data_IF_626090326754
#
_entry.id   IF_626090326754
#
_cell.length_a   1.000
_cell.length_b   1.000
_cell.length_c   1.000
_cell.angle_alpha   90.00
_cell.angle_beta   90.00
_cell.angle_gamma   90.00
#
_symmetry.space_group_name_H-M   'P 1'
#
loop_
_entity.id
_entity.type
_entity.pdbx_description
1 polymer ?
#
# COMPACT_ATOMS: atom_id res chain seq x y z
N UNK A 1 7.14 -0.47 -9.11
CA UNK A 1 8.56 -1.31 -9.40
C UNK A 1 8.97 -1.44 -8.25
N UNK A 2 9.58 -2.59 -7.19
CA UNK A 2 10.60 -2.40 -6.30
C UNK A 2 11.66 -1.23 -6.60
N UNK A 3 11.81 -0.41 -7.35
CA UNK A 3 12.81 0.84 -7.52
C UNK A 3 12.47 1.58 -6.15
N UNK A 4 11.29 1.29 -5.91
CA UNK A 4 10.36 3.24 -5.00
C UNK A 4 11.08 2.51 -3.80
N UNK A 5 11.13 1.35 -3.23
CA UNK A 5 11.69 1.21 -1.87
C UNK A 5 12.88 1.30 -2.41
N UNK A 6 13.90 0.57 -2.63
CA UNK A 6 15.61 1.01 -2.31
C UNK A 6 15.43 2.52 -2.90
N UNK A 7 14.97 3.29 -3.45
CA UNK A 7 15.39 4.45 -3.94
C UNK A 7 15.13 5.74 -2.41
N UNK A 8 14.06 4.92 -2.08
CA UNK A 8 13.51 5.71 -0.60
C UNK A 8 14.64 5.45 0.36
N UNK A 9 15.03 3.87 0.72
CA UNK A 9 15.49 3.85 1.88
C UNK A 9 17.40 4.13 1.41
N UNK A 10 18.23 4.12 0.33
CA UNK A 10 18.98 4.98 0.10
C UNK A 10 18.65 6.51 0.36
N UNK A 11 17.86 6.79 0.24
CA UNK A 11 17.54 8.54 0.22
C UNK A 11 17.31 8.86 1.93
N UNK A 12 17.00 7.90 2.81
CA UNK A 12 16.86 7.30 4.48
C UNK A 12 18.50 7.77 4.74
N UNK A 13 19.17 6.50 4.24
CA UNK A 13 20.40 6.24 4.48
C UNK A 13 21.82 7.15 4.84
N UNK A 14 21.42 8.18 3.62
CA UNK A 14 22.07 8.88 3.11
C UNK A 14 22.18 9.97 4.18
N UNK A 15 21.31 10.18 4.97
CA UNK A 15 21.34 11.43 5.78
C UNK A 15 21.18 12.97 5.43
N UNK A 16 21.46 13.39 4.19
CA UNK A 16 21.56 14.25 3.63
C UNK A 16 20.22 15.26 3.32
N UNK A 17 19.42 14.68 3.86
CA UNK A 17 17.48 15.06 3.78
C UNK A 17 17.05 15.17 4.95
N UNK A 18 17.27 15.54 6.00
CA UNK A 18 16.48 15.79 7.00
C UNK A 18 15.22 16.08 7.07
N UNK A 19 14.14 15.75 5.72
CA UNK A 19 12.85 16.58 5.68
C UNK A 19 11.72 15.30 5.42
N UNK A 20 10.53 15.51 5.37
CA UNK A 20 9.51 14.95 5.01
C UNK A 20 9.43 14.62 3.93
N UNK A 21 9.46 13.54 3.20
CA UNK A 21 9.62 12.89 1.48
C UNK A 21 7.75 12.22 1.83
N UNK A 22 7.19 13.30 0.64
CA UNK A 22 5.46 12.76 0.42
C UNK A 22 5.78 12.72 -1.32
N UNK A 23 5.69 11.64 -1.99
CA UNK A 23 5.38 11.50 -3.23
C UNK A 23 4.90 9.74 -3.13
N UNK A 24 4.94 9.52 -4.88
CA UNK A 24 4.71 8.21 -5.00
C UNK A 24 4.98 7.28 -6.85
N UNK A 25 5.09 5.99 -6.72
CA UNK A 25 5.37 5.88 -8.04
C UNK A 25 4.40 6.83 -9.08
N UNK A 26 4.75 6.27 -10.29
CA UNK A 26 3.85 7.10 -11.61
C UNK A 26 3.65 5.31 -11.90
N UNK A 27 1.79 5.48 -12.07
CA UNK A 27 1.12 4.46 -12.71
C UNK A 27 0.94 4.82 -14.30
N UNK A 28 1.44 3.77 -14.87
CA UNK A 28 1.42 4.02 -16.50
C UNK A 28 -0.61 2.75 -16.65
N UNK A 29 -0.21 2.23 -17.78
CA UNK A 29 -1.45 1.30 -18.34
C UNK A 29 -1.40 -0.02 -17.38
N UNK A 30 -2.44 -0.60 -16.66
CA UNK A 30 -2.30 -1.85 -16.14
C UNK A 30 -1.33 -2.92 -17.01
N UNK A 31 -0.70 -2.38 -18.29
CA UNK A 31 -0.20 -3.15 -19.22
C UNK A 31 1.20 -3.63 -18.70
N UNK A 32 1.52 -2.79 -17.66
CA UNK A 32 2.60 -2.75 -16.84
C UNK A 32 4.12 -2.46 -17.85
N UNK A 33 4.33 -1.97 -19.12
CA UNK A 33 5.12 -1.89 -20.19
C UNK A 33 6.20 -0.95 -20.14
N UNK A 34 5.43 0.69 -20.05
CA UNK A 34 5.95 2.04 -19.97
C UNK A 34 5.39 2.69 -19.38
N UNK A 35 6.11 3.33 -18.04
CA UNK A 35 6.11 4.27 -17.08
C UNK A 35 6.68 5.22 -17.39
N UNK A 36 6.15 6.96 -17.71
CA UNK A 36 6.64 7.78 -17.64
C UNK A 36 6.11 9.05 -16.89
N UNK A 37 7.44 9.55 -16.38
CA UNK A 37 7.52 10.79 -16.03
C UNK A 37 7.31 11.82 -16.92
N UNK A 38 6.77 13.10 -16.17
CA UNK A 38 6.94 14.79 -16.43
C UNK A 38 7.28 15.83 -16.17
N UNK A 39 8.29 16.57 -16.30
CA UNK A 39 8.86 17.53 -15.84
C UNK A 39 8.29 18.77 -16.36
N UNK A 40 7.19 18.51 -17.41
CA UNK A 40 6.68 20.38 -17.78
C UNK A 40 7.45 20.55 -19.06
N UNK A 41 8.38 19.59 -19.44
CA UNK A 41 9.46 19.61 -21.18
C UNK A 41 9.35 18.75 -21.54
N UNK A 42 9.79 17.64 -20.91
CA UNK A 42 10.10 16.30 -21.42
C UNK A 42 9.56 15.42 -20.45
N UNK A 43 9.54 14.03 -20.83
CA UNK A 43 9.10 12.75 -20.60
C UNK A 43 10.50 11.68 -20.20
N UNK A 44 10.47 11.13 -19.13
CA UNK A 44 11.40 10.52 -18.72
C UNK A 44 11.06 9.29 -17.96
N UNK A 45 11.87 7.92 -18.62
CA UNK A 45 11.87 6.60 -18.02
C UNK A 45 12.86 6.52 -17.26
N UNK A 46 12.61 5.16 -16.37
CA UNK A 46 13.69 4.72 -14.96
C UNK A 46 14.44 6.28 -14.25
N UNK A 47 13.52 7.36 -14.21
CA UNK A 47 13.94 8.69 -13.12
C UNK A 47 13.26 8.73 -12.18
N UNK A 48 13.07 9.12 -11.04
CA UNK A 48 12.95 10.06 -10.06
C UNK A 48 12.75 11.49 -10.09
N UNK A 49 11.66 12.06 -10.14
CA UNK A 49 11.56 14.11 -10.10
C UNK A 49 11.26 14.14 -8.50
N UNK A 50 12.19 14.64 -8.60
CA UNK A 50 12.33 15.23 -7.32
C UNK A 50 12.50 16.52 -7.16
N UNK A 51 11.43 16.97 -5.92
CA UNK A 51 11.06 18.57 -5.52
C UNK A 51 11.13 19.04 -4.08
N UNK A 52 12.19 19.78 -4.35
CA UNK A 52 12.71 20.78 -2.79
C UNK A 52 11.40 21.72 -2.64
N UNK A 53 10.33 21.88 -1.52
CA UNK A 53 9.77 22.67 -1.02
C UNK A 53 10.04 23.85 -0.03
N UNK A 54 10.48 25.12 0.08
CA UNK A 54 11.05 25.37 1.21
C UNK A 54 10.15 26.76 1.69
N UNK A 55 9.07 26.09 2.56
CA UNK A 55 7.83 27.37 3.16
C UNK A 55 8.50 28.16 3.95
N UNK A 56 7.83 29.54 3.44
CA UNK A 56 7.94 30.84 4.44
C UNK A 56 8.06 30.65 5.33
N UNK A 57 8.74 31.47 6.31
CA UNK A 57 8.36 31.59 7.95
C UNK A 57 6.98 31.68 8.56
N UNK A 58 5.72 31.89 8.28
CA UNK A 58 4.68 32.22 8.17
C UNK A 58 3.70 31.13 7.86
N UNK A 59 4.27 30.41 6.88
CA UNK A 59 3.54 29.00 5.90
C UNK A 59 3.84 27.92 7.00
N UNK A 60 2.55 26.98 7.32
CA UNK A 60 2.53 25.90 7.38
C UNK A 60 2.37 24.90 6.19
N UNK A 61 2.34 23.69 6.41
CA UNK A 61 2.82 22.70 5.63
C UNK A 61 1.95 21.20 6.25
N UNK A 62 0.85 20.43 5.99
CA UNK A 62 0.00 19.43 6.72
C UNK A 62 0.44 18.35 5.58
N UNK A 63 0.60 17.26 5.73
CA UNK A 63 0.04 15.86 5.05
C UNK A 63 -1.07 15.44 5.39
N UNK A 64 -1.88 15.49 4.50
CA UNK A 64 -3.38 14.48 4.70
C UNK A 64 -2.94 13.20 3.92
N UNK A 65 -3.63 12.51 4.73
CA UNK A 65 -3.74 10.83 4.86
C UNK A 65 -5.19 10.51 4.43
N UNK A 66 -5.56 9.75 3.85
CA UNK A 66 -6.67 8.90 3.84
C UNK A 66 -6.71 7.38 2.70
N UNK A 67 -7.10 6.92 3.86
CA UNK A 67 -7.38 5.31 3.16
C UNK A 67 -8.77 4.63 3.33
N UNK A 68 -9.86 4.27 2.18
CA UNK A 68 -10.90 3.86 2.47
C UNK A 68 -10.44 2.52 2.04
N UNK A 69 -10.17 2.25 3.18
CA UNK A 69 -10.48 0.73 4.08
C UNK A 69 -10.10 0.71 5.31
N UNK A 70 -10.72 -1.06 5.85
CA UNK A 70 -11.16 -0.64 7.57
C UNK A 70 -10.48 -2.08 7.67
N UNK A 71 -9.93 -2.26 8.86
CA UNK A 71 -9.58 -3.73 9.43
C UNK A 71 -10.57 -4.56 9.85
N UNK A 72 -10.42 -5.76 9.44
CA UNK A 72 -11.03 -7.11 10.07
C UNK A 72 -10.36 -7.41 11.31
N UNK A 73 -11.58 -8.27 11.67
CA UNK A 73 -10.72 -9.69 12.56
C UNK A 73 -9.89 -10.31 12.13
N UNK A 74 -10.04 -11.00 10.65
CA UNK A 74 -8.71 -11.68 10.18
C UNK A 74 -7.52 -11.19 10.31
N UNK A 75 -6.41 -11.61 10.78
CA UNK A 75 -4.93 -11.54 10.30
C UNK A 75 -4.09 -12.99 10.08
N UNK A 76 -2.93 -13.15 9.25
CA UNK A 76 -2.43 -14.72 8.79
C UNK A 76 -1.18 -13.57 9.19
N UNK A 77 -0.36 -14.63 9.75
CA UNK A 77 1.52 -14.46 9.87
C UNK A 77 1.95 -14.96 8.69
N UNK A 78 2.87 -14.50 7.53
CA UNK A 78 3.56 -14.79 6.83
C UNK A 78 4.76 -15.81 7.11
N UNK A 79 4.58 -17.07 6.93
CA UNK A 79 5.28 -18.00 6.82
C UNK A 79 5.93 -18.55 5.41
N UNK A 80 5.82 -18.19 4.51
CA UNK A 80 6.80 -18.39 3.49
C UNK A 80 6.17 -17.39 2.26
N UNK A 81 7.19 -16.15 1.77
CA UNK A 81 6.99 -15.12 0.65
C UNK A 81 8.48 -15.29 -0.44
N UNK A 82 7.96 -14.79 -1.52
CA UNK A 82 8.98 -14.20 -2.30
C UNK A 82 8.91 -12.82 -2.21
N UNK A 83 9.70 -11.81 -1.77
CA UNK A 83 9.76 -10.34 -1.88
C UNK A 83 10.66 -10.12 -3.22
N UNK A 84 11.24 -11.04 -4.25
CA UNK A 84 11.66 -10.59 -5.82
C UNK A 84 10.06 -10.68 -6.44
N UNK A 85 9.43 -11.67 -6.56
CA UNK A 85 8.24 -12.59 -7.21
C UNK A 85 7.21 -11.78 -6.61
N UNK A 86 7.27 -11.49 -5.44
CA UNK A 86 6.03 -10.01 -4.84
C UNK A 86 4.55 -11.32 -4.44
N UNK A 87 5.16 -12.56 -3.87
CA UNK A 87 3.55 -13.42 -3.68
C UNK A 87 4.66 -13.88 -2.00
N UNK A 88 3.36 -14.12 -1.63
CA UNK A 88 2.97 -15.21 -0.69
C UNK A 88 1.92 -16.45 -0.59
N UNK A 89 3.30 -17.73 -0.23
CA UNK A 89 2.97 -19.33 -0.53
C UNK A 89 2.02 -19.79 0.69
N UNK A 90 2.70 -19.35 1.64
CA UNK A 90 1.95 -20.01 3.16
C UNK A 90 2.09 -19.18 4.33
N UNK A 91 0.89 -19.26 4.79
CA UNK A 91 0.90 -18.39 5.93
C UNK A 91 -0.11 -19.71 7.43
N UNK A 92 0.20 -19.00 8.36
CA UNK A 92 -0.30 -19.43 9.68
C UNK A 92 -1.37 -18.76 10.31
N UNK A 93 -2.89 -19.40 10.23
CA UNK A 93 -4.32 -18.73 11.19
C UNK A 93 -3.75 -18.35 12.56
N UNK A 94 -4.77 -17.96 12.92
CA UNK A 94 -4.56 -17.70 14.23
C UNK A 94 -5.10 -18.59 15.22
N UNK A 95 -5.17 -19.76 14.22
CA UNK A 95 -4.87 -21.08 15.45
C UNK A 95 -4.25 -22.21 15.30
N UNK A 96 -3.05 -21.31 14.81
CA UNK A 96 -1.79 -21.85 14.50
C UNK A 96 -1.07 -22.93 13.44
N UNK A 97 -2.62 -22.95 12.98
CA UNK A 97 -2.82 -23.93 11.44
C UNK A 97 -1.51 -23.41 10.32
N UNK A 98 -1.00 -24.60 9.91
CA UNK A 98 -0.36 -23.95 8.77
C UNK A 98 -1.30 -24.00 7.18
N UNK A 99 -1.52 -23.12 6.49
CA UNK A 99 -2.28 -23.45 5.22
C UNK A 99 -1.16 -22.49 3.92
N UNK A 100 -1.63 -23.15 3.03
CA UNK A 100 -1.21 -22.56 1.49
C UNK A 100 -2.36 -21.04 1.67
N UNK A 101 -1.61 -19.87 0.93
CA UNK A 101 -2.52 -18.59 0.94
C UNK A 101 -4.00 -18.30 0.39
N UNK A 102 -4.46 -19.42 -0.91
CA UNK A 102 -5.30 -19.46 -1.39
C UNK A 102 -6.71 -20.03 -0.45
N UNK A 103 -5.82 -21.23 -0.09
CA UNK A 103 -6.75 -22.16 1.81
C UNK A 103 -7.36 -21.67 2.03
N UNK A 104 -6.10 -20.46 3.25
CA UNK A 104 -6.59 -19.60 4.41
C UNK A 104 -7.56 -18.53 3.72
N UNK A 105 -7.65 -18.46 2.73
CA UNK A 105 -8.48 -16.93 1.99
C UNK A 105 -9.92 -17.39 1.96
N UNK A 106 -9.95 -18.96 0.93
CA UNK A 106 -11.11 -19.47 1.26
C UNK A 106 -11.77 -20.10 2.21
N UNK A 107 -11.05 -20.23 3.21
CA UNK A 107 -11.64 -20.49 4.59
C UNK A 107 -12.07 -19.27 5.44
N UNK A 108 -11.31 -18.68 5.31
CA UNK A 108 -12.08 -17.00 5.98
C UNK A 108 -13.13 -16.16 5.20
N UNK A 109 -13.07 -16.48 3.59
CA UNK A 109 -14.23 -15.90 3.25
C UNK A 109 -15.45 -16.86 2.88
N UNK A 110 -15.37 -18.09 3.40
CA UNK A 110 -16.17 -19.32 3.42
C UNK A 110 -16.64 -19.40 2.07
N UNK A 111 -15.85 -19.95 1.03
CA UNK A 111 -15.61 -19.48 -0.34
C UNK A 111 -15.19 -20.83 -1.05
N UNK A 112 -15.30 -21.50 -2.26
CA UNK A 112 -14.77 -22.08 -3.15
C UNK A 112 -13.41 -21.55 -4.49
N UNK A 113 -12.23 -21.96 -4.16
CA UNK A 113 -10.93 -21.27 -4.76
C UNK A 113 -11.88 -20.68 -6.13
N UNK A 114 -12.99 -20.99 -6.82
CA UNK A 114 -13.20 -20.55 -8.43
C UNK A 114 -13.77 -18.86 -8.00
N UNK A 115 -14.68 -18.66 -6.40
CA UNK A 115 -15.16 -17.32 -6.31
C UNK A 115 -14.34 -16.91 -5.23
N UNK A 116 -13.40 -16.95 -5.25
CA UNK A 116 -12.28 -16.62 -4.19
C UNK A 116 -11.71 -14.84 -5.11
N UNK A 117 -12.17 -14.77 -6.20
CA UNK A 117 -11.46 -13.35 -7.15
C UNK A 117 -12.23 -12.73 -6.65
N UNK A 118 -13.81 -12.97 -6.99
CA UNK A 118 -14.88 -12.59 -6.69
C UNK A 118 -14.63 -11.34 -5.42
N UNK A 119 -15.12 -12.75 -4.34
CA UNK A 119 -14.91 -12.06 -2.99
C UNK A 119 -13.98 -11.53 -2.21
N UNK A 120 -12.79 -11.47 -3.06
CA UNK A 120 -11.24 -10.32 -2.85
C UNK A 120 -11.87 -9.34 -3.44
N UNK A 121 -13.03 -8.91 -3.93
CA UNK A 121 -12.94 -7.50 -4.68
C UNK A 121 -13.18 -6.54 -4.04
N UNK A 122 -13.78 -6.90 -2.58
CA UNK A 122 -14.09 -5.96 -1.53
C UNK A 122 -13.08 -5.53 -0.64
N UNK A 123 -11.94 -6.50 -0.58
CA UNK A 123 -10.78 -7.06 0.37
C UNK A 123 -9.65 -6.51 0.18
N UNK A 124 -8.68 -6.31 0.52
CA UNK A 124 -7.18 -6.27 0.63
C UNK A 124 -6.49 -6.80 1.74
N UNK A 125 -5.01 -6.94 1.78
CA UNK A 125 -3.98 -7.09 2.92
C UNK A 125 -3.52 -5.55 3.18
N UNK A 126 -3.18 -5.33 4.45
CA UNK A 126 -2.52 -4.43 4.97
C UNK A 126 -1.83 -4.83 5.86
N UNK A 127 -0.25 -4.09 6.51
CA UNK A 127 0.53 -4.59 7.52
C UNK A 127 0.44 -3.35 8.60
N UNK A 128 0.88 -3.55 9.67
CA UNK A 128 0.89 -2.49 10.75
C UNK A 128 2.23 -2.52 11.38
N UNK A 129 2.63 -1.01 10.90
CA UNK A 129 3.69 -0.68 11.87
C UNK A 129 3.50 1.07 12.34
N UNK A 130 3.74 0.59 13.57
CA UNK A 130 3.01 1.44 14.90
C UNK A 130 1.72 1.56 14.79
N UNK A 131 1.78 2.77 15.14
CA UNK A 131 0.17 3.15 15.15
C UNK A 131 -0.13 3.45 13.73
N UNK A 132 0.44 3.21 12.27
CA UNK A 132 0.04 3.13 11.22
C UNK A 132 -0.57 1.92 10.35
N UNK A 133 -1.05 1.47 9.89
CA UNK A 133 -1.41 0.77 8.59
C UNK A 133 -1.15 1.12 7.39
N UNK A 134 -0.80 0.11 6.17
CA UNK A 134 -0.13 0.18 5.46
C UNK A 134 -0.91 -1.38 4.62
N UNK A 135 -1.53 -0.40 3.27
CA UNK A 135 -2.60 -1.62 2.06
C UNK A 135 -1.49 -2.19 1.74
N UNK A 136 -1.55 -3.76 1.31
CA UNK A 136 -0.63 -4.37 0.71
C UNK A 136 -2.12 -4.86 -0.29
N UNK A 137 -2.08 -4.35 -2.02
CA UNK A 137 -3.28 -4.24 -2.50
C UNK A 137 -2.63 -6.09 -3.41
N UNK A 138 -3.46 -6.57 -3.73
CA UNK A 138 -3.20 -7.96 -4.53
C UNK A 138 -3.06 -7.45 -5.75
N UNK A 139 -2.25 -8.14 -6.42
CA UNK A 139 -2.23 -8.13 -8.05
C UNK A 139 -2.69 -9.16 -9.03
N UNK A 140 -2.34 -10.35 -8.25
CA UNK A 140 -2.83 -11.74 -8.94
C UNK A 140 -3.05 -12.71 -7.77
N UNK A 141 -4.16 -13.82 -8.14
CA UNK A 141 -3.89 -15.22 -7.99
C UNK A 141 -3.54 -16.44 -8.63
N UNK A 142 -2.69 -16.74 -7.87
CA UNK A 142 -2.15 -17.78 -8.82
C UNK A 142 -2.83 -19.48 -8.00
N UNK A 143 -3.77 -20.00 -8.50
CA UNK A 143 -4.10 -20.76 -8.11
C UNK A 143 -3.52 -22.28 -8.86
N UNK A 144 -2.71 -22.18 -9.15
CA UNK A 144 -2.36 -23.71 -9.44
C UNK A 144 -1.02 -23.88 -8.79
N UNK A 145 0.02 -22.76 -8.31
CA UNK A 145 0.81 -22.80 -7.40
C UNK A 145 0.18 -22.51 -5.90
N UNK A 146 -1.20 -22.22 -5.61
CA UNK A 146 -2.02 -21.79 -4.50
C UNK A 146 -0.99 -20.70 -3.77
N UNK A 147 -0.39 -19.60 -4.38
CA UNK A 147 -0.27 -18.44 -4.07
C UNK A 147 -0.80 -16.74 -4.24
N UNK A 148 -0.88 -15.88 -3.51
CA UNK A 148 -1.23 -14.75 -3.88
C UNK A 148 -0.12 -13.70 -3.90
N UNK A 149 -0.18 -12.99 -5.42
CA UNK A 149 0.74 -11.53 -5.91
C UNK A 149 0.42 -10.50 -5.37
N UNK A 150 1.25 -9.89 -4.72
CA UNK A 150 1.05 -8.55 -4.17
C UNK A 150 1.78 -7.37 -4.95
N UNK A 151 1.15 -5.85 -5.15
CA UNK A 151 1.71 -5.27 -5.47
C UNK A 151 3.04 -4.34 -4.82
N UNK A 152 3.29 -4.87 -3.71
CA UNK A 152 4.55 -4.63 -2.72
C UNK A 152 4.80 -6.07 -2.41
N UNK A 153 6.15 -5.65 -1.64
CA UNK A 153 6.62 -6.77 -1.01
C UNK A 153 5.87 -6.74 0.09
N UNK A 154 6.19 -8.43 0.65
CA UNK A 154 6.13 -8.52 2.31
C UNK A 154 6.91 -9.61 2.41
N UNK A 155 7.07 -9.44 3.94
CA UNK A 155 8.38 -10.54 4.37
C UNK A 155 7.55 -11.74 5.04
N UNK A 156 8.29 -12.97 5.08
CA UNK A 156 8.04 -13.72 6.29
C UNK A 156 7.99 -13.70 7.94
N UNK A 157 7.17 -13.57 8.24
CA UNK A 157 7.25 -12.97 9.60
C UNK A 157 6.44 -11.82 9.91
N UNK A 158 5.62 -11.03 8.91
CA UNK A 158 4.99 -10.21 9.16
C UNK A 158 3.59 -10.82 9.19
N UNK A 159 2.99 -9.80 10.17
CA UNK A 159 1.15 -9.86 10.46
C UNK A 159 0.80 -9.62 9.12
N UNK A 160 -0.54 -9.88 8.36
CA UNK A 160 -1.34 -9.30 6.85
C UNK A 160 -2.93 -9.10 7.97
N UNK A 161 -3.11 -7.99 7.94
CA UNK A 161 -4.45 -7.73 8.45
C UNK A 161 -5.57 -7.79 7.27
N UNK A 162 -6.10 -8.73 7.18
CA UNK A 162 -7.12 -8.58 6.14
C UNK A 162 -8.00 -7.05 6.16
N UNK A 163 -7.84 -5.71 5.20
CA UNK A 163 -8.86 -4.82 5.27
C UNK A 163 -10.12 -4.98 4.27
N UNK A 164 -11.06 -4.34 4.82
CA UNK A 164 -12.31 -4.24 3.73
C UNK A 164 -12.60 -2.75 3.35
N UNK A 165 -12.75 -2.77 2.16
CA UNK A 165 -12.88 -1.94 1.47
C UNK A 165 -14.07 -0.68 1.97
N UNK A 166 -14.28 0.55 2.11
CA UNK A 166 -15.06 1.32 1.99
C UNK A 166 -15.45 2.58 1.07
N UNK A 167 -16.65 3.15 1.30
CA UNK A 167 -16.34 4.19 0.18
C UNK A 167 -15.34 5.28 -0.02
N UNK A 168 -14.30 5.82 -1.35
CA UNK A 168 -13.97 6.13 -1.23
C UNK A 168 -14.01 8.07 -0.72
N UNK A 169 -15.83 8.13 -1.45
CA UNK A 169 -15.90 9.78 -1.31
C UNK A 169 -16.21 10.07 0.27
N UNK A 170 -16.87 8.76 1.06
CA UNK A 170 -17.10 9.19 1.97
C UNK A 170 -15.99 8.89 3.19
N UNK A 171 -15.15 8.57 3.02
CA UNK A 171 -14.46 8.15 3.44
C UNK A 171 -13.22 9.41 3.56
N UNK A 172 -12.49 9.49 2.51
CA UNK A 172 -11.94 10.98 2.37
C UNK A 172 -12.60 12.34 2.90
N UNK A 173 -13.89 12.39 2.66
CA UNK A 173 -14.50 13.40 2.95
C UNK A 173 -14.34 13.62 4.81
N UNK A 174 -14.86 12.32 5.36
CA UNK A 174 -14.83 12.29 7.08
C UNK A 174 -13.27 12.34 6.92
N UNK A 175 -12.64 12.16 6.86
CA UNK A 175 -11.11 12.57 6.79
C UNK A 175 -10.17 13.24 6.89
N UNK A 176 -10.75 14.21 5.70
CA UNK A 176 -10.35 15.64 5.64
C UNK A 176 -10.93 16.38 6.62
N UNK A 177 -12.50 16.15 7.03
CA UNK A 177 -13.08 17.38 7.86
C UNK A 177 -12.09 17.05 9.05
N UNK A 178 -11.72 15.31 9.48
CA UNK A 178 -10.77 15.59 10.73
C UNK A 178 -9.68 16.32 10.83
N UNK A 179 -9.28 16.22 9.58
CA UNK A 179 -7.89 16.94 9.51
C UNK A 179 -7.68 17.95 9.78
N UNK A 180 -8.60 19.23 8.87
CA UNK A 180 -9.05 20.48 9.33
C UNK A 180 -9.23 20.78 10.64
N UNK A 181 -10.18 19.93 11.16
CA UNK A 181 -10.50 20.58 12.77
C UNK A 181 -9.07 20.65 13.33
N UNK A 182 -7.34 19.79 13.08
CA UNK A 182 -6.76 19.79 14.11
C UNK A 182 -6.02 21.33 13.29
N UNK A 183 -6.12 22.18 12.57
CA UNK A 183 -5.58 22.76 11.63
C UNK A 183 -5.98 24.59 11.90
N UNK A 184 -4.55 25.32 12.04
CA UNK A 184 -4.82 26.57 12.74
C UNK A 184 -5.62 27.72 11.87
N UNK A 185 -6.08 27.07 10.69
CA UNK A 185 -6.44 27.99 9.55
C UNK A 185 -6.66 27.13 8.12
N UNK A 186 -7.16 27.87 7.11
CA UNK A 186 -7.89 27.49 6.06
C UNK A 186 -6.85 27.01 4.81
N UNK A 187 -6.78 26.06 4.18
CA UNK A 187 -5.40 25.98 3.27
C UNK A 187 -5.62 26.92 2.29
N UNK A 188 -4.18 27.16 1.98
CA UNK A 188 -4.31 28.50 0.80
C UNK A 188 -4.38 27.51 -0.24
N UNK A 189 -3.49 26.64 0.01
CA UNK A 189 -3.16 25.80 -1.64
C UNK A 189 -3.70 24.03 -0.95
N UNK A 190 -4.15 23.36 -2.07
CA UNK A 190 -3.96 21.98 -1.76
C UNK A 190 -4.21 21.54 -2.81
N UNK A 191 -2.78 20.72 -3.19
CA UNK A 191 -2.51 19.18 -3.97
C UNK A 191 -2.48 18.01 -4.06
#
# INVERSE_FOLDING_TARGET
>A
SASESFFMEALYESGRFPCLFVGGSAGGKLDFQKTQLHDGKRSYQNHALIVFLKCARDVRFGVFKSQNFEPTPLSLSVLSASLEDRYISQVVDARDNIRTMVQALCEALKCAPQELEQRLSDYSFAIRVGEEVFVRSISQIDFANERVHLFCDVAPGEELIMVKRTPLAETTRRDYQRFMQNKPGKPLVGK
#
